data_IF_560318963967
#
_entry.id   IF_560318963967
#
_cell.length_a   1.000
_cell.length_b   1.000
_cell.length_c   1.000
_cell.angle_alpha   90.00
_cell.angle_beta   90.00
_cell.angle_gamma   90.00
#
_symmetry.space_group_name_H-M   'P 1'
#
loop_
_entity.id
_entity.type
_entity.pdbx_description
1 polymer ?
#
# COMPACT_ATOMS: atom_id res chain seq x y z
N UNK A 1 -6.70 -12.80 13.87
CA UNK A 1 -4.86 -13.04 13.04
C UNK A 1 -4.56 -14.30 13.90
N UNK A 2 -3.72 -15.31 13.63
CA UNK A 2 -3.03 -16.85 14.61
C UNK A 2 -1.50 -15.86 14.23
N UNK A 3 -0.41 -16.41 14.91
CA UNK A 3 0.90 -16.17 14.72
C UNK A 3 1.24 -16.37 13.18
N UNK A 4 0.53 -17.99 13.12
CA UNK A 4 1.41 -18.40 11.55
C UNK A 4 0.69 -17.06 10.54
N UNK A 5 0.16 -16.86 10.57
CA UNK A 5 -0.99 -15.86 9.36
C UNK A 5 0.18 -14.27 9.76
N UNK A 6 0.44 -14.14 10.96
CA UNK A 6 0.73 -12.93 10.77
C UNK A 6 3.12 -12.87 10.37
N UNK A 7 3.15 -14.31 10.45
CA UNK A 7 4.58 -14.52 10.03
C UNK A 7 4.31 -14.82 8.46
N UNK A 8 3.99 -15.77 7.88
CA UNK A 8 3.15 -15.45 6.47
C UNK A 8 3.09 -14.25 6.03
N UNK A 9 2.05 -13.62 6.88
CA UNK A 9 1.90 -11.82 5.77
C UNK A 9 3.11 -11.19 5.90
N UNK A 10 4.06 -11.33 7.38
CA UNK A 10 5.24 -10.22 7.56
C UNK A 10 6.13 -10.88 6.38
N UNK A 11 6.34 -12.15 5.94
CA UNK A 11 7.66 -12.27 4.79
C UNK A 11 7.16 -11.94 3.71
N UNK A 12 5.93 -11.56 3.09
CA UNK A 12 5.51 -11.36 1.92
C UNK A 12 6.19 -10.20 1.21
N UNK A 13 6.11 -9.75 0.08
CA UNK A 13 6.33 -8.58 -0.33
C UNK A 13 5.10 -7.80 0.01
N UNK A 14 4.97 -6.54 0.09
CA UNK A 14 3.93 -5.77 0.42
C UNK A 14 2.32 -5.75 -0.29
N UNK A 15 2.38 -5.80 -1.76
CA UNK A 15 1.13 -6.34 -2.54
C UNK A 15 1.48 -7.64 -2.64
N UNK A 16 2.30 -8.54 -2.32
CA UNK A 16 1.64 -10.37 -2.13
C UNK A 16 1.02 -10.44 -0.89
N UNK A 17 1.51 -9.67 -0.37
CA UNK A 17 0.60 -9.74 1.58
C UNK A 17 -1.08 -9.19 0.99
N UNK A 18 -0.93 -7.89 0.77
CA UNK A 18 -2.63 -7.89 0.48
C UNK A 18 -3.20 -9.07 -0.71
N UNK A 19 -2.68 -9.14 -1.03
CA UNK A 19 -3.56 -10.61 -2.21
C UNK A 19 -3.46 -11.55 -1.86
N UNK A 20 -2.86 -12.27 -0.48
CA UNK A 20 -2.64 -13.12 0.33
C UNK A 20 -4.10 -12.80 1.18
N UNK A 21 -4.50 -11.62 1.88
CA UNK A 21 -5.49 -11.34 2.42
C UNK A 21 -6.74 -11.44 1.48
N UNK A 22 -6.74 -11.02 0.23
CA UNK A 22 -7.70 -11.34 -0.31
C UNK A 22 -7.99 -12.77 -0.68
N UNK A 23 -6.97 -13.80 -0.72
CA UNK A 23 -7.29 -15.36 -0.66
C UNK A 23 -7.64 -15.34 0.55
N UNK A 24 -7.24 -15.48 2.13
CA UNK A 24 -8.00 -15.73 2.83
C UNK A 24 -9.30 -15.44 3.19
N UNK A 25 -9.47 -14.15 2.39
CA UNK A 25 -10.96 -13.83 2.41
C UNK A 25 -11.71 -14.80 1.53
N UNK A 26 -11.49 -15.31 1.09
CA UNK A 26 -12.19 -16.13 -0.41
C UNK A 26 -12.46 -15.30 -1.47
N UNK A 27 -12.11 -14.13 -1.39
CA UNK A 27 -12.41 -13.29 -2.64
C UNK A 27 -11.51 -13.73 -4.13
N UNK A 28 -10.17 -14.04 -3.80
CA UNK A 28 -9.49 -14.42 -4.95
C UNK A 28 -9.24 -15.82 -5.01
N UNK A 29 -9.48 -17.07 -5.81
CA UNK A 29 -8.91 -17.79 -5.71
C UNK A 29 -6.87 -18.63 -6.08
N UNK A 30 -6.90 -19.39 -5.44
CA UNK A 30 -5.37 -19.86 -5.38
C UNK A 30 -4.83 -19.83 -7.28
N UNK A 31 -5.39 -19.83 -8.25
CA UNK A 31 -5.22 -19.97 -8.99
C UNK A 31 -5.46 -18.30 -9.47
N UNK A 32 -5.77 -17.43 -9.33
CA UNK A 32 -5.83 -15.88 -9.65
C UNK A 32 -4.87 -15.46 -8.38
N UNK A 33 -4.44 -16.02 -7.10
CA UNK A 33 -3.54 -15.49 -6.60
C UNK A 33 -2.14 -15.97 -7.08
N UNK A 34 -1.83 -16.98 -7.58
CA UNK A 34 -0.35 -17.02 -8.77
C UNK A 34 -0.52 -16.59 -9.50
N UNK A 35 -1.01 -16.48 -10.50
CA UNK A 35 -1.11 -15.40 -11.54
C UNK A 35 -0.73 -13.88 -11.59
N UNK A 36 -1.31 -13.34 -10.55
CA UNK A 36 -0.92 -12.31 -9.58
C UNK A 36 -0.30 -11.94 -8.92
N UNK A 37 0.26 -12.48 -8.58
CA UNK A 37 1.65 -12.85 -7.70
C UNK A 37 2.73 -12.00 -8.37
N UNK A 38 3.38 -10.65 -7.73
CA UNK A 38 4.29 -9.83 -7.59
C UNK A 38 3.77 -8.41 -9.07
N UNK A 39 2.56 -8.60 -9.15
CA UNK A 39 1.90 -7.62 -9.98
C UNK A 39 0.90 -6.95 -9.34
N UNK A 40 1.70 -5.66 -7.98
CA UNK A 40 0.43 -4.67 -7.37
C UNK A 40 0.13 -3.79 -8.42
N UNK A 41 -0.37 -3.88 -9.43
CA UNK A 41 -1.25 -3.31 -10.92
C UNK A 41 -2.46 -3.53 -10.54
N UNK A 42 -2.44 -4.93 -10.70
CA UNK A 42 -3.49 -5.75 -10.16
C UNK A 42 -4.70 -5.30 -8.92
N UNK A 43 -3.58 -4.93 -7.76
CA UNK A 43 -4.92 -4.59 -7.02
C UNK A 43 -5.28 -3.57 -7.16
N UNK A 44 -4.43 -2.27 -7.37
CA UNK A 44 -4.97 -1.03 -8.02
C UNK A 44 -4.09 -0.52 -9.05
N UNK A 45 -4.40 0.54 -9.83
CA UNK A 45 -3.39 0.92 -11.50
C UNK A 45 -3.38 2.67 -10.66
N UNK A 46 -2.71 3.40 -11.50
CA UNK A 46 -3.07 4.35 -11.84
C UNK A 46 -4.06 5.23 -12.37
N UNK A 47 -4.88 4.55 -13.12
CA UNK A 47 -6.33 4.55 -13.42
C UNK A 47 -7.49 4.61 -12.62
N UNK A 48 -7.24 3.82 -11.64
CA UNK A 48 -8.11 3.93 -10.49
C UNK A 48 -8.39 5.33 -9.58
N UNK A 49 -9.29 5.31 -8.94
CA UNK A 49 -9.80 6.53 -8.39
C UNK A 49 -8.26 6.68 -7.08
N UNK A 50 -8.41 8.01 -7.35
CA UNK A 50 -6.78 8.48 -6.27
C UNK A 50 -7.25 9.15 -4.73
N UNK A 51 -6.63 8.82 -3.83
CA UNK A 51 -6.54 9.67 -2.56
C UNK A 51 -5.58 10.46 -2.51
N UNK A 52 -6.19 11.79 -2.52
CA UNK A 52 -5.85 13.44 -2.73
C UNK A 52 -4.96 13.46 -1.28
N UNK A 53 -5.70 13.47 -0.37
CA UNK A 53 -5.44 13.84 1.39
C UNK A 53 -5.79 13.11 2.42
N UNK A 54 -5.57 13.82 3.36
CA UNK A 54 -5.93 12.64 4.37
C UNK A 54 -7.47 12.83 5.17
N UNK A 55 -8.34 13.50 4.58
CA UNK A 55 -9.84 13.65 4.63
C UNK A 55 -10.36 12.56 3.53
N UNK A 56 -9.81 12.30 2.32
CA UNK A 56 -10.03 10.98 1.46
C UNK A 56 -9.79 10.12 1.99
N UNK A 57 -8.34 9.76 2.90
CA UNK A 57 -8.00 8.68 3.33
C UNK A 57 -8.85 8.38 4.07
N UNK A 58 -9.63 9.56 5.10
CA UNK A 58 -10.10 9.18 6.10
C UNK A 58 -11.69 8.45 6.02
N UNK A 59 -12.12 8.89 4.42
CA UNK A 59 -12.96 8.19 4.25
C UNK A 59 -13.38 6.95 3.43
N UNK A 60 -12.30 6.56 2.90
CA UNK A 60 -11.68 5.58 2.25
C UNK A 60 -12.85 4.23 2.92
N UNK A 61 -13.50 2.76 2.23
CA UNK A 61 -14.22 1.84 2.78
C UNK A 61 -12.98 1.12 3.24
N UNK A 62 -13.37 -0.24 4.13
CA UNK A 62 -12.57 -1.21 4.45
C UNK A 62 -12.78 -2.23 3.31
N UNK A 63 -11.72 -3.07 2.95
CA UNK A 63 -11.77 -3.93 1.78
C UNK A 63 -11.42 -3.39 0.78
N UNK A 64 -10.64 -1.77 0.31
CA UNK A 64 -10.14 -1.63 -1.02
C UNK A 64 -8.65 -1.66 -0.51
N UNK A 65 -8.03 -2.22 -2.03
CA UNK A 65 -6.59 -2.51 -1.87
C UNK A 65 -6.39 -1.01 -1.88
N UNK A 66 -4.65 -0.12 -1.58
CA UNK A 66 -4.59 0.53 -2.31
C UNK A 66 -2.99 0.22 -2.44
N UNK A 67 -3.11 1.08 -3.50
CA UNK A 67 -1.23 0.63 -4.35
C UNK A 67 -0.64 2.39 -3.87
N UNK A 68 0.75 2.35 -4.39
CA UNK A 68 1.52 4.02 -3.89
C UNK A 68 2.32 3.73 -4.91
N UNK A 69 1.99 4.31 -5.95
CA UNK A 69 3.10 4.75 -6.85
C UNK A 69 3.84 6.42 -7.29
N UNK A 70 4.67 5.91 -7.11
CA UNK A 70 6.00 7.50 -7.67
C UNK A 70 6.14 7.05 -8.99
N UNK A 71 6.24 8.47 -9.79
CA UNK A 71 6.71 8.65 -11.18
C UNK A 71 8.24 8.65 -11.54
N UNK A 72 8.28 7.63 -12.30
CA UNK A 72 9.60 7.92 -13.06
C UNK A 72 9.36 7.50 -14.13
N UNK A 73 10.34 8.83 -15.23
CA UNK A 73 10.38 9.10 -16.07
C UNK A 73 8.79 9.08 -17.11
N UNK A 74 8.27 9.89 -16.16
CA UNK A 74 6.37 10.19 -16.40
C UNK A 74 5.74 8.67 -16.69
N UNK A 75 6.38 7.51 -16.25
CA UNK A 75 5.51 6.27 -15.91
C UNK A 75 5.46 5.79 -14.54
N UNK A 76 4.06 6.14 -14.09
CA UNK A 76 3.44 5.39 -12.81
C UNK A 76 4.51 4.02 -12.16
N UNK A 77 4.91 3.90 -11.22
CA UNK A 77 5.78 3.09 -10.67
C UNK A 77 5.33 2.41 -9.57
N UNK A 78 5.15 1.35 -9.07
CA UNK A 78 4.18 0.69 -7.76
C UNK A 78 5.12 0.44 -6.89
N UNK A 79 5.58 1.29 -5.68
CA UNK A 79 6.20 1.42 -4.56
C UNK A 79 5.85 0.59 -3.56
N UNK A 80 4.75 0.40 -3.10
CA UNK A 80 3.90 -0.17 -1.73
C UNK A 80 2.73 -0.46 -1.71
N UNK A 81 1.95 -1.50 -1.34
CA UNK A 81 0.45 -1.76 -1.25
C UNK A 81 0.21 -2.11 0.42
N UNK A 82 -1.42 -1.87 0.63
CA UNK A 82 -1.58 -2.32 1.98
C UNK A 82 -3.02 -2.06 1.78
N UNK A 83 -3.72 -3.16 2.64
CA UNK A 83 -5.54 -2.85 3.03
C UNK A 83 -6.01 -1.83 3.84
N UNK A 84 -6.87 -1.39 3.18
CA UNK A 84 -7.70 -0.40 3.94
C UNK A 84 -8.85 -1.17 4.85
N UNK A 85 -8.83 -0.80 6.09
CA UNK A 85 -9.40 -1.17 7.50
C UNK A 85 -11.01 0.08 7.96
N UNK A 86 -10.41 1.16 6.74
CA UNK A 86 -12.12 1.76 7.33
C UNK A 86 -11.24 2.94 8.13
N UNK A 87 -12.01 4.12 7.79
CA UNK A 87 -11.46 5.19 8.88
C UNK A 87 -10.28 5.89 8.97
N UNK A 88 -9.43 6.09 7.70
CA UNK A 88 -7.97 6.64 8.08
C UNK A 88 -7.08 5.29 7.85
N UNK A 89 -7.47 4.09 7.98
CA UNK A 89 -6.61 3.24 8.53
C UNK A 89 -6.21 1.80 7.83
N UNK A 90 -4.97 1.43 7.35
CA UNK A 90 -4.93 0.19 7.29
C UNK A 90 -3.48 -0.97 7.05
N UNK A 91 -3.94 -1.92 6.89
CA UNK A 91 -3.12 -3.12 7.26
C UNK A 91 -2.21 -3.32 6.29
N UNK A 92 -0.64 -3.39 6.63
CA UNK A 92 0.61 -3.67 5.38
C UNK A 92 1.46 -4.11 6.53
N UNK A 93 2.73 -4.46 5.42
CA UNK A 93 3.39 -5.48 5.84
C UNK A 93 4.78 -4.44 4.73
N UNK A 94 6.06 -3.78 5.60
CA UNK A 94 7.37 -3.34 4.92
C UNK A 94 6.65 -1.60 4.77
N UNK A 95 5.98 -1.27 5.42
CA UNK A 95 5.58 0.02 5.72
C UNK A 95 6.35 1.03 5.64
N UNK A 96 7.46 1.08 6.12
CA UNK A 96 8.66 2.67 6.23
C UNK A 96 8.75 2.89 4.53
N UNK A 97 8.56 2.15 3.64
CA UNK A 97 8.59 2.57 2.01
C UNK A 97 7.82 3.75 2.17
N UNK A 98 6.93 4.36 2.74
CA UNK A 98 5.87 5.02 2.37
C UNK A 98 5.99 6.42 3.85
N UNK A 99 7.01 5.78 4.87
CA UNK A 99 7.24 7.15 5.55
C UNK A 99 6.87 6.45 7.04
N UNK A 100 5.82 5.45 7.22
CA UNK A 100 5.30 5.17 8.54
C UNK A 100 5.36 3.81 8.82
N UNK A 101 5.59 3.36 10.08
CA UNK A 101 5.59 1.66 10.38
C UNK A 101 7.01 1.05 10.57
N UNK A 102 6.90 -0.30 10.61
CA UNK A 102 8.25 -0.79 10.25
C UNK A 102 8.35 -1.40 9.15
N UNK A 103 9.76 -1.28 8.85
CA UNK A 103 10.55 -2.38 7.48
C UNK A 103 9.94 -3.59 7.28
N UNK A 104 9.63 -4.89 8.45
CA UNK A 104 9.38 -5.55 8.15
C UNK A 104 7.95 -6.00 9.51
N UNK A 105 7.27 -6.58 8.93
CA UNK A 105 5.91 -6.44 9.82
C UNK A 105 4.96 -6.42 9.56
N UNK A 106 3.76 -7.27 9.72
CA UNK A 106 2.38 -7.02 9.14
C UNK A 106 1.70 -6.23 10.48
N UNK A 107 1.28 -4.82 10.41
CA UNK A 107 0.85 -4.07 11.50
C UNK A 107 -0.59 -3.19 10.81
N UNK A 108 -1.36 -2.40 11.42
CA UNK A 108 -2.62 -1.68 11.28
C UNK A 108 -1.78 0.04 11.89
N UNK A 109 -1.91 0.37 11.04
CA UNK A 109 -1.25 1.78 10.75
C UNK A 109 -2.93 3.08 10.36
N UNK A 110 -2.22 4.43 10.92
CA UNK A 110 -3.30 5.24 10.92
C UNK A 110 -2.61 6.11 9.71
N UNK A 111 -3.03 6.08 8.52
CA UNK A 111 -2.55 6.52 7.09
C UNK A 111 -3.02 7.89 6.87
N UNK A 112 -4.12 7.97 7.84
CA UNK A 112 -4.84 10.21 7.01
C UNK A 112 -4.12 10.88 8.38
N UNK A 113 -3.95 10.08 9.82
CA UNK A 113 -3.07 11.16 10.08
C UNK A 113 -1.34 11.23 10.43
N UNK A 114 -0.96 9.60 9.75
CA UNK A 114 0.57 8.95 10.05
C UNK A 114 1.20 9.52 8.58
N UNK A 115 0.68 9.88 7.73
CA UNK A 115 1.39 10.21 6.27
C UNK A 115 1.33 11.58 5.85
N UNK A 116 2.71 12.01 5.65
CA UNK A 116 3.52 13.33 5.00
C UNK A 116 2.05 13.59 4.06
N UNK A 117 0.85 13.85 3.85
CA UNK A 117 0.04 14.70 3.14
C UNK A 117 0.70 15.81 2.31
N UNK A 118 0.97 16.03 0.91
CA UNK A 118 0.43 16.89 0.62
C UNK A 118 1.01 17.18 -0.96
N UNK A 119 0.41 18.24 -1.77
CA UNK A 119 0.36 18.49 -3.31
C UNK A 119 -0.54 16.86 -3.91
N UNK A 120 -1.61 17.12 -3.62
CA UNK A 120 -2.33 15.75 -4.08
C UNK A 120 -2.34 14.43 -4.21
N UNK A 121 -0.96 13.78 -2.77
CA UNK A 121 -0.10 12.74 -2.59
C UNK A 121 0.25 12.79 -1.23
N UNK A 122 1.40 12.12 -0.88
CA UNK A 122 1.69 11.91 0.08
C UNK A 122 3.65 11.79 -0.39
N UNK A 123 4.30 12.68 0.53
CA UNK A 123 5.95 12.88 0.63
C UNK A 123 6.74 11.61 1.30
N UNK A 124 7.01 10.30 0.34
CA UNK A 124 7.32 9.09 1.39
C UNK A 124 8.96 9.49 1.04
N UNK A 125 9.40 8.81 1.89
CA UNK A 125 11.10 8.71 2.10
C UNK A 125 11.64 8.12 0.85
N UNK A 126 13.03 8.33 0.05
CA UNK A 126 13.24 7.73 -1.32
C UNK A 126 15.36 7.44 0.14
N UNK A 127 15.13 7.83 1.11
CA UNK A 127 17.16 7.87 1.70
C UNK A 127 17.25 9.03 1.93
N UNK A 128 18.25 8.76 2.51
CA UNK A 128 19.31 9.64 2.61
C UNK A 128 20.08 10.23 1.85
N UNK A 129 20.33 11.01 1.65
CA UNK A 129 20.96 12.12 0.67
C UNK A 129 22.46 11.49 0.96
N UNK A 130 23.32 11.03 -0.12
CA UNK A 130 24.64 10.05 -0.02
C UNK A 130 25.49 11.85 0.54
N UNK A 131 25.72 12.74 0.13
CA UNK A 131 26.39 13.44 0.59
C UNK A 131 26.14 14.48 1.64
N UNK A 132 24.74 15.22 1.67
CA UNK A 132 24.61 15.82 3.20
C UNK A 132 23.89 14.89 4.06
N UNK A 133 23.49 13.66 4.27
CA UNK A 133 23.35 12.44 5.29
C UNK A 133 21.51 13.18 5.28
N UNK A 134 20.87 13.97 4.94
CA UNK A 134 19.32 14.24 5.03
C UNK A 134 18.57 13.28 4.04
N UNK A 135 17.28 13.43 4.96
CA UNK A 135 16.07 12.53 4.20
C UNK A 135 15.75 13.49 3.10
N UNK A 136 16.07 12.38 1.71
CA UNK A 136 15.17 13.01 0.29
C UNK A 136 13.98 12.44 0.62
N UNK A 137 12.85 12.81 0.46
CA UNK A 137 11.20 12.74 0.05
C UNK A 137 11.01 12.55 -1.60
N UNK A 138 10.24 11.70 -2.04
CA UNK A 138 9.41 11.35 -3.26
C UNK A 138 7.90 11.58 -3.00
N UNK A 139 7.80 11.96 -4.30
CA UNK A 139 5.98 12.74 -4.20
C UNK A 139 5.33 11.23 -4.89
N UNK A 140 4.57 10.95 -4.08
CA UNK A 140 3.90 9.43 -4.32
C UNK A 140 2.33 9.42 -4.24
N UNK A 141 1.57 9.03 -5.15
CA UNK A 141 0.11 9.11 -5.45
C UNK A 141 -0.09 7.93 -4.71
N UNK A 142 -1.58 8.12 -4.45
CA UNK A 142 -2.11 6.57 -3.57
C UNK A 142 -3.76 6.43 -4.59
N UNK A 143 -3.64 5.14 -5.06
CA UNK A 143 -4.92 4.72 -6.08
C UNK A 143 -5.44 3.39 -5.36
N UNK A 144 -6.32 3.42 -5.38
CA UNK A 144 -7.53 2.72 -4.69
C UNK A 144 -8.17 1.77 -4.94
N UNK A 145 -8.85 0.47 -4.66
CA UNK A 145 -10.01 -0.61 -5.82
C UNK A 145 -10.18 -1.54 -5.11
N UNK A 146 -11.43 -1.16 -4.74
CA UNK A 146 -12.48 -2.82 -3.66
C UNK A 146 -11.40 -3.89 -4.38
N UNK A 147 -10.89 -4.67 -2.97
CA UNK A 147 -10.17 -6.25 -3.49
C UNK A 147 -11.32 -7.16 -4.60
N UNK A 148 -12.62 -7.07 -4.15
CA UNK A 148 -13.58 -7.43 -5.31
C UNK A 148 -13.13 -7.36 -6.48
N UNK A 149 -12.92 -6.44 -7.07
CA UNK A 149 -12.70 -5.65 -8.10
C UNK A 149 -11.05 -5.96 -8.70
N UNK A 150 -10.55 -6.89 -8.13
CA UNK A 150 -9.08 -6.83 -8.66
C UNK A 150 -9.02 -7.37 -10.12
N UNK A 151 -8.33 -6.99 -10.28
CA UNK A 151 -8.08 -7.37 -12.32
C UNK A 151 -7.18 -8.86 -12.25
#
# INVERSE_FOLDING_TARGET
>A
MTTQEYLMLSSLMCWDAVMHVALLAGVIDDAKYKSSKGRPDTLANSADIQVTDAGAMANLPAGHALVFYETKNGIPVPIHAMISIGGGRAAGNKNDCVGVGKSVGWEVLDLSAGLSWSGGGVQAPLGANPTTGQMVHRAVKVHHRPITGMG
#
